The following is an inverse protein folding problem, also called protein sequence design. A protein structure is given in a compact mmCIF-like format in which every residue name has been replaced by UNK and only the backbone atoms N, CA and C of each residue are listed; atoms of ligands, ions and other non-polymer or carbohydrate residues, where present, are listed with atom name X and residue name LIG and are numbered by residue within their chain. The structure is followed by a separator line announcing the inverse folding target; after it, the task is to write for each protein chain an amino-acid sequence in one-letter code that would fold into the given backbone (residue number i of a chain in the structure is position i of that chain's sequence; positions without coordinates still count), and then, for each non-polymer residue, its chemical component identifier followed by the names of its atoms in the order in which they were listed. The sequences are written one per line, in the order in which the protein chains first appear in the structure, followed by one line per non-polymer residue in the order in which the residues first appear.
data_IF_903046201393
#
_entry.id   IF_903046201393
#
_cell.length_a   1.000
_cell.length_b   1.000
_cell.length_c   1.000
_cell.angle_alpha   90.00
_cell.angle_beta   90.00
_cell.angle_gamma   90.00
#
_symmetry.space_group_name_H-M   'P 1'
#
loop_
_entity.id
_entity.type
_entity.pdbx_description
1 polymer ?
#
# COMPACT_ATOMS: atom_id res chain seq x y z
N UNK A 1 5.39 -0.49 15.77
CA UNK A 1 4.87 -0.52 14.05
C UNK A 1 4.40 -2.02 13.47
N UNK A 2 5.32 -2.96 13.93
CA UNK A 2 4.82 -4.19 13.33
C UNK A 2 3.23 -4.49 13.88
N UNK A 3 2.60 -3.83 14.78
CA UNK A 3 1.36 -4.38 14.87
C UNK A 3 0.13 -3.85 13.90
N UNK A 4 0.48 -2.31 13.30
CA UNK A 4 -0.23 -2.12 12.47
C UNK A 4 0.48 -2.41 10.85
N UNK A 5 1.30 -3.24 10.81
CA UNK A 5 1.21 -4.21 9.35
C UNK A 5 0.99 -5.09 9.25
N UNK A 6 0.67 -5.76 10.57
CA UNK A 6 -0.41 -7.11 10.49
C UNK A 6 -1.65 -6.62 10.53
N UNK A 7 -2.11 -5.15 11.07
CA UNK A 7 -3.44 -5.19 10.61
C UNK A 7 -4.06 -4.69 9.40
N UNK A 8 -2.40 -4.03 8.71
CA UNK A 8 -3.03 -3.56 7.26
C UNK A 8 -3.01 -4.73 6.42
N UNK A 9 -2.46 -6.20 7.02
CA UNK A 9 -2.21 -7.71 6.30
C UNK A 9 -3.84 -7.96 6.37
N UNK A 10 -4.29 -7.84 7.66
CA UNK A 10 -5.64 -8.22 7.82
C UNK A 10 -6.77 -7.21 6.81
N UNK A 11 -6.82 -6.08 7.06
CA UNK A 11 -7.23 -5.18 6.05
C UNK A 11 -7.48 -5.22 4.62
N UNK A 12 -5.81 -5.55 4.55
CA UNK A 12 -6.39 -6.35 2.53
C UNK A 12 -6.57 -7.30 2.66
N UNK A 13 -6.61 -8.27 3.60
CA UNK A 13 -7.36 -9.69 3.38
C UNK A 13 -9.30 -9.38 3.07
N UNK A 14 -9.37 -8.56 4.01
CA UNK A 14 -10.93 -8.45 4.05
C UNK A 14 -11.19 -7.42 2.98
N UNK A 15 -10.64 -6.79 2.48
CA UNK A 15 -10.70 -5.77 1.10
C UNK A 15 -9.77 -6.21 0.33
N UNK A 16 -9.44 -7.39 -0.54
CA UNK A 16 -7.99 -7.53 -1.37
C UNK A 16 -8.45 -7.41 -2.96
N UNK A 17 -9.67 -6.64 -3.13
CA UNK A 17 -9.81 -6.69 -4.69
C UNK A 17 -9.96 -5.00 -4.58
N UNK A 18 -10.91 -4.34 -4.11
CA UNK A 18 -11.37 -3.00 -3.76
C UNK A 18 -10.12 -2.13 -2.80
N UNK A 19 -9.80 -2.60 -2.16
CA UNK A 19 -9.06 -2.16 -0.81
C UNK A 19 -9.89 -1.16 0.01
N UNK A 20 -9.85 -0.61 1.11
CA UNK A 20 -10.71 0.14 1.79
C UNK A 20 -11.07 1.73 0.68
N UNK A 21 -10.22 2.30 0.05
CA UNK A 21 -9.95 3.44 -0.83
C UNK A 21 -9.11 4.33 -0.04
N UNK A 22 -8.95 5.29 -1.46
CA UNK A 22 -7.56 6.09 -1.04
C UNK A 22 -8.24 7.07 -0.18
N UNK A 23 -7.03 7.08 0.69
CA UNK A 23 -7.33 8.15 1.87
C UNK A 23 -7.92 7.44 2.98
N UNK A 24 -8.71 6.57 2.78
CA UNK A 24 -9.73 6.01 3.70
C UNK A 24 -8.79 4.98 4.89
N UNK A 25 -7.62 5.01 4.82
CA UNK A 25 -7.00 4.29 5.63
C UNK A 25 -7.01 4.29 7.13
N UNK A 26 -7.28 5.44 7.85
CA UNK A 26 -7.34 5.75 8.47
C UNK A 26 -8.84 5.54 9.97
N UNK A 27 -9.75 5.96 8.88
CA UNK A 27 -11.07 5.38 8.52
C UNK A 27 -11.53 3.82 8.90
N UNK A 28 -11.21 3.08 8.26
CA UNK A 28 -11.34 2.01 8.09
C UNK A 28 -10.55 1.29 8.99
N UNK A 29 -9.32 1.92 9.36
CA UNK A 29 -8.40 1.14 10.47
C UNK A 29 -9.52 1.53 12.58
N UNK A 30 -10.09 2.69 11.86
CA UNK A 30 -10.72 3.18 13.61
C UNK A 30 -12.06 2.30 13.34
N UNK A 31 -13.15 2.05 12.08
CA UNK A 31 -14.18 1.51 12.08
C UNK A 31 -13.78 0.12 12.48
N UNK A 32 -13.46 -0.88 11.74
CA UNK A 32 -13.21 -2.82 11.38
C UNK A 32 -12.03 -3.24 12.44
N UNK A 33 -11.33 -2.40 13.12
CA UNK A 33 -10.08 -2.34 13.96
C UNK A 33 -9.78 -1.28 15.35
N UNK A 34 -11.14 -1.22 16.32
CA UNK A 34 -10.94 -0.60 17.40
C UNK A 34 -10.20 -0.70 18.45
N UNK A 35 -10.06 -2.07 19.06
CA UNK A 35 -9.75 -2.34 20.07
C UNK A 35 -8.05 -2.24 20.09
N UNK A 36 -7.53 -1.79 19.10
CA UNK A 36 -6.19 -2.25 18.21
C UNK A 36 -5.13 -1.28 18.38
N UNK A 37 -5.51 -0.12 18.98
CA UNK A 37 -3.99 0.57 19.55
C UNK A 37 -4.80 1.49 20.41
N UNK A 38 -3.18 2.11 20.97
CA UNK A 38 -3.85 3.44 22.15
C UNK A 38 -4.50 4.09 21.50
N UNK A 39 -5.67 4.70 21.61
CA UNK A 39 -6.81 5.76 20.86
C UNK A 39 -6.03 7.18 20.88
N UNK A 40 -4.98 7.31 21.73
CA UNK A 40 -3.58 8.48 21.32
C UNK A 40 -2.91 8.22 20.00
N UNK A 41 -2.08 7.32 19.76
CA UNK A 41 -2.17 6.89 18.51
C UNK A 41 -2.17 7.69 17.02
N UNK A 42 -2.21 8.68 16.91
CA UNK A 42 -2.72 9.25 15.48
C UNK A 42 -2.14 8.67 14.20
N UNK A 43 -2.82 7.29 13.93
CA UNK A 43 -2.58 6.39 13.06
C UNK A 43 -2.99 7.33 11.62
N UNK A 44 -2.58 7.74 11.07
CA UNK A 44 -2.66 8.31 9.38
C UNK A 44 -2.21 7.51 8.33
N UNK A 45 -0.89 6.68 8.43
CA UNK A 45 -0.97 5.52 6.94
C UNK A 45 -0.42 4.68 7.42
N UNK A 46 0.07 3.29 7.36
CA UNK A 46 0.61 2.28 7.42
C UNK A 46 2.67 2.71 7.45
N UNK A 47 3.23 3.45 7.13
CA UNK A 47 4.46 3.66 6.98
C UNK A 47 5.04 2.50 6.28
N UNK A 48 4.39 1.84 5.09
CA UNK A 48 4.61 1.05 4.69
C UNK A 48 3.70 1.56 3.10
N UNK A 49 4.65 2.01 1.75
CA UNK A 49 4.23 2.24 1.01
C UNK A 49 3.71 1.22 0.10
N UNK A 50 4.19 0.06 -0.08
CA UNK A 50 3.45 -0.73 -0.48
C UNK A 50 2.01 -1.66 0.22
N UNK A 51 2.29 -1.91 1.48
CA UNK A 51 1.32 -2.15 2.41
C UNK A 51 0.25 -0.78 2.36
N UNK A 52 0.29 0.01 2.44
CA UNK A 52 -0.70 1.55 2.28
C UNK A 52 -1.09 1.17 0.34
N UNK A 53 -0.57 1.00 -0.37
CA UNK A 53 -0.89 1.03 -2.01
C UNK A 53 -2.13 -0.37 -1.71
N UNK A 54 -1.64 -1.19 -1.31
CA UNK A 54 -2.19 -2.65 -0.95
C UNK A 54 -3.35 -2.44 -0.33
N UNK A 55 -3.56 -1.86 0.73
CA UNK A 55 -4.78 -1.20 1.56
C UNK A 55 -5.81 -0.52 0.96
N UNK A 56 -5.25 0.82 0.13
CA UNK A 56 -6.02 1.61 -0.48
C UNK A 56 -6.98 1.49 -1.62
N UNK A 57 -5.99 0.37 -2.63
CA UNK A 57 -6.31 0.28 -3.89
C UNK A 57 -6.96 -1.43 -4.17
N UNK A 58 -6.33 -2.08 -3.20
CA UNK A 58 -6.51 -3.61 -3.69
C UNK A 58 -4.96 -4.10 -3.78
N UNK A 59 -5.04 -5.46 -3.95
CA UNK A 59 -4.09 -6.45 -4.76
C UNK A 59 -3.89 -5.70 -6.28
N UNK A 60 -5.16 -5.72 -7.14
CA UNK A 60 -4.91 -5.19 -8.09
C UNK A 60 -4.33 -4.08 -8.60
N UNK A 61 -4.86 -2.67 -7.76
CA UNK A 61 -3.58 -1.74 -7.49
C UNK A 61 -2.41 -1.99 -7.16
N UNK A 62 -2.04 -2.43 -6.37
CA UNK A 62 -0.76 -2.89 -6.18
C UNK A 62 -0.08 -3.12 -7.42
N UNK A 63 -0.10 -4.24 -8.20
CA UNK A 63 0.02 -4.71 -9.41
C UNK A 63 0.43 -4.11 -10.27
N UNK A 64 -0.84 -2.83 -10.48
CA UNK A 64 -1.00 -1.74 -11.80
C UNK A 64 0.63 -1.13 -11.05
N UNK A 65 0.50 -0.77 -9.90
CA UNK A 65 1.12 0.35 -9.33
C UNK A 65 3.31 0.23 -9.45
N UNK A 66 3.40 -1.21 -9.23
CA UNK A 66 4.73 -2.00 -9.35
C UNK A 66 4.46 -2.51 -11.01
N UNK A 67 3.68 -2.15 -11.40
CA UNK A 67 4.59 -2.58 -13.26
C UNK A 67 4.41 -1.44 -13.74
N UNK A 68 4.00 0.02 -13.40
CA UNK A 68 4.58 0.95 -13.59
C UNK A 68 5.74 1.21 -13.33
N UNK A 69 6.55 0.83 -12.19
CA UNK A 69 8.04 1.28 -12.10
C UNK A 69 8.90 0.21 -11.96
N UNK A 70 8.81 -1.34 -12.78
CA UNK A 70 9.10 -1.66 -13.30
C UNK A 70 9.58 -1.27 -14.83
N UNK A 71 8.13 -0.88 -15.45
CA UNK A 71 8.36 -0.33 -16.81
C UNK A 71 9.43 0.60 -16.78
N UNK A 72 9.11 1.62 -16.22
CA UNK A 72 9.64 2.79 -15.38
C UNK A 72 11.25 2.52 -15.29
N UNK A 73 11.98 1.91 -14.83
CA UNK A 73 13.66 1.38 -14.22
C UNK A 73 13.91 0.89 -15.73
N UNK A 74 13.03 -0.73 -16.46
CA UNK A 74 13.02 -0.79 -17.91
C UNK A 74 13.35 -0.23 -18.31
N UNK A 75 12.31 0.83 -18.64
CA UNK A 75 12.86 1.57 -20.09
C UNK A 75 14.20 2.59 -19.71
N UNK A 76 14.17 3.25 -18.31
CA UNK A 76 15.55 4.16 -18.08
C UNK A 76 17.13 2.99 -18.24
N UNK A 77 16.73 1.77 -17.66
CA UNK A 77 17.57 0.91 -18.32
C UNK A 77 18.08 0.82 -19.49
N UNK A 78 16.59 0.77 -20.32
CA UNK A 78 17.00 0.26 -21.58
C UNK A 78 18.01 1.79 -22.39
N UNK A 79 17.48 2.69 -22.04
CA UNK A 79 18.16 3.90 -23.08
C UNK A 79 19.44 4.31 -22.48
N UNK A 80 19.84 4.13 -21.02
CA UNK A 80 21.25 3.40 -20.48
C UNK A 80 22.02 2.81 -21.50
N UNK A 81 21.55 1.56 -21.46
CA UNK A 81 22.46 1.14 -22.30
C UNK A 81 22.82 1.29 -23.82
N UNK A 82 21.45 1.92 -24.54
CA UNK A 82 21.65 2.19 -25.95
C UNK A 82 22.68 3.25 -26.20
N UNK A 83 22.88 4.02 -25.29
CA UNK A 83 23.15 5.63 -25.21
C UNK A 83 24.99 5.29 -24.88
N UNK A 84 25.26 4.10 -24.24
CA UNK A 84 26.68 3.75 -24.19
C UNK A 84 27.23 2.91 -25.12
N UNK A 85 26.49 2.83 -26.50
CA UNK A 85 26.72 2.47 -27.75
C UNK A 85 27.35 3.69 -28.81
#
# INVERSE_FOLDING_TARGET
RSDIWLRTLYMIQDFPLSGVGMGHFPDAFRIFYPNSLDPSSYLMHAHNIYLQVAADLGLPGLVLWLSILLITIAGSWHVYRTGKR
#
